data_IF_022195514823
#
_entry.id   IF_022195514823
#
_cell.length_a   1.000
_cell.length_b   1.000
_cell.length_c   1.000
_cell.angle_alpha   90.00
_cell.angle_beta   90.00
_cell.angle_gamma   90.00
#
_symmetry.space_group_name_H-M   'P 1'
#
loop_
_entity.id
_entity.type
_entity.pdbx_description
1 polymer ?
#
# COMPACT_ATOMS: atom_id res chain seq x y z
N UNK A 1 -7.43 27.86 14.74
CA UNK A 1 -8.04 26.39 14.20
C UNK A 1 -7.26 26.15 12.59
N UNK A 2 -7.23 27.09 11.98
CA UNK A 2 -6.56 27.32 10.18
C UNK A 2 -5.04 26.73 10.78
N UNK A 3 -4.44 26.87 11.59
CA UNK A 3 -2.67 26.80 11.83
C UNK A 3 -2.86 24.78 12.02
N UNK A 4 -3.87 24.69 12.92
CA UNK A 4 -3.99 23.01 13.15
C UNK A 4 -4.43 22.40 12.09
N UNK A 5 -5.58 23.43 10.67
CA UNK A 5 -6.17 21.95 10.04
C UNK A 5 -4.91 21.75 8.77
N UNK A 6 -3.67 23.10 8.87
CA UNK A 6 -2.23 22.90 8.11
C UNK A 6 -1.63 22.01 8.50
N UNK A 7 -1.47 22.06 9.80
CA UNK A 7 -0.47 21.12 10.23
C UNK A 7 -0.86 19.80 10.25
N UNK A 8 -2.04 19.50 10.40
CA UNK A 8 -2.59 18.06 10.38
C UNK A 8 -2.41 17.60 8.69
N UNK A 9 -3.39 18.47 7.74
CA UNK A 9 -2.83 18.15 6.32
C UNK A 9 -1.23 17.79 5.93
N UNK A 10 -0.20 18.68 6.59
CA UNK A 10 1.30 18.49 6.29
C UNK A 10 1.53 17.17 6.96
N UNK A 11 1.62 16.84 8.41
CA UNK A 11 1.97 15.75 8.89
C UNK A 11 1.02 14.61 7.89
N UNK A 12 0.08 14.67 7.79
CA UNK A 12 -0.84 13.23 6.87
C UNK A 12 0.01 13.11 5.52
N UNK A 13 0.29 14.13 4.87
CA UNK A 13 0.79 14.42 3.36
C UNK A 13 2.54 13.93 3.59
N UNK A 14 3.30 13.91 4.38
CA UNK A 14 4.48 13.10 4.96
C UNK A 14 4.06 11.95 5.29
N UNK A 15 3.20 11.59 6.21
CA UNK A 15 2.89 9.82 6.49
C UNK A 15 2.04 8.98 5.23
N UNK A 16 1.78 9.63 4.22
CA UNK A 16 1.36 8.87 3.03
C UNK A 16 2.43 8.86 2.42
N UNK A 17 3.29 9.85 1.70
CA UNK A 17 4.10 9.67 1.19
C UNK A 17 5.39 8.94 2.16
N UNK A 18 5.65 8.61 3.17
CA UNK A 18 6.49 7.60 3.11
C UNK A 18 6.12 6.13 3.48
N UNK A 19 4.60 6.00 3.39
CA UNK A 19 3.70 5.03 2.77
C UNK A 19 3.80 4.82 1.37
N UNK A 20 3.80 5.28 0.76
CA UNK A 20 3.90 5.03 -0.62
C UNK A 20 5.06 4.89 -1.56
N UNK A 21 6.28 5.19 -0.46
CA UNK A 21 7.66 4.94 -0.54
C UNK A 21 7.73 3.85 -0.28
N UNK A 22 7.61 3.25 0.52
CA UNK A 22 7.46 1.80 1.61
C UNK A 22 6.72 0.72 0.68
N UNK A 23 5.76 0.79 0.26
CA UNK A 23 4.87 -0.03 -1.14
C UNK A 23 5.37 -0.12 -2.23
N UNK A 24 5.94 1.24 -2.91
CA UNK A 24 6.66 0.70 -4.10
C UNK A 24 8.10 0.24 -3.91
N UNK A 25 8.59 -0.03 -2.59
CA UNK A 25 9.90 -0.49 -2.08
C UNK A 25 9.84 -1.92 -1.80
N UNK A 26 8.42 -2.12 -1.27
CA UNK A 26 7.81 -3.75 -1.32
C UNK A 26 7.61 -4.45 -2.54
N UNK A 27 6.94 -3.65 -3.56
CA UNK A 27 6.17 -3.93 -4.57
C UNK A 27 7.65 -4.17 -5.64
N UNK A 28 8.40 -3.70 -5.60
CA UNK A 28 10.32 -3.21 -6.52
C UNK A 28 10.52 -5.35 -5.92
N UNK A 29 10.65 -5.35 -4.56
CA UNK A 29 11.15 -6.43 -4.05
C UNK A 29 10.62 -7.83 -4.44
N UNK A 30 9.18 -7.42 -4.15
CA UNK A 30 8.61 -9.04 -4.79
C UNK A 30 8.88 -9.18 -5.79
N UNK A 31 8.73 -8.44 -6.93
CA UNK A 31 8.67 -8.83 -8.30
C UNK A 31 10.33 -9.05 -8.71
N UNK A 32 11.41 -8.80 -7.80
CA UNK A 32 12.94 -8.87 -7.96
C UNK A 32 12.84 -10.68 -7.26
N UNK A 33 12.63 -11.09 -6.37
CA UNK A 33 12.77 -11.94 -5.78
C UNK A 33 11.41 -12.89 -6.59
N UNK A 34 10.45 -13.13 -6.86
CA UNK A 34 9.23 -13.95 -7.66
C UNK A 34 9.90 -14.35 -8.78
N UNK A 35 11.10 -13.02 -9.42
CA UNK A 35 11.65 -13.55 -11.09
C UNK A 35 12.70 -14.41 -10.26
N UNK A 36 13.40 -14.53 -9.62
CA UNK A 36 14.61 -15.38 -9.11
C UNK A 36 13.70 -16.62 -9.28
N UNK A 37 12.76 -16.70 -8.20
CA UNK A 37 12.63 -17.96 -7.93
C UNK A 37 11.88 -18.67 -8.75
N UNK A 38 11.11 -17.82 -10.17
CA UNK A 38 11.26 -18.21 -11.25
C UNK A 38 11.94 -18.65 -12.32
N UNK A 39 13.47 -18.27 -12.34
CA UNK A 39 14.20 -18.63 -12.95
C UNK A 39 14.60 -20.01 -11.67
N UNK A 40 14.68 -20.42 -10.75
CA UNK A 40 15.46 -21.48 -10.10
C UNK A 40 13.97 -22.59 -10.51
N UNK A 41 12.80 -21.98 -10.79
CA UNK A 41 11.98 -23.09 -11.15
C UNK A 41 12.48 -24.00 -12.42
N UNK A 42 12.24 -22.94 -13.74
CA UNK A 42 12.66 -23.26 -14.75
C UNK A 42 13.86 -24.64 -14.86
N UNK A 43 15.30 -23.72 -14.60
CA UNK A 43 16.56 -24.35 -14.06
C UNK A 43 16.37 -25.82 -13.39
N UNK A 44 15.03 -25.92 -12.28
CA UNK A 44 15.17 -27.53 -11.74
C UNK A 44 14.44 -28.16 -12.70
N UNK A 45 13.45 -28.02 -13.57
CA UNK A 45 12.96 -28.53 -14.36
C UNK A 45 13.66 -28.89 -15.67
N UNK A 46 14.16 -28.06 -16.30
CA UNK A 46 15.20 -28.44 -17.09
C UNK A 46 16.41 -29.60 -16.51
N UNK A 47 16.90 -29.32 -15.60
CA UNK A 47 17.74 -30.34 -15.00
C UNK A 47 17.42 -31.43 -14.36
N UNK A 48 15.66 -31.55 -14.04
CA UNK A 48 15.21 -32.99 -14.40
C UNK A 48 15.04 -34.00 -15.51
N UNK A 49 14.51 -33.45 -16.49
CA UNK A 49 14.82 -33.65 -17.93
C UNK A 49 15.86 -34.24 -18.34
N UNK A 50 16.98 -33.98 -17.93
CA UNK A 50 18.65 -34.38 -18.53
C UNK A 50 18.81 -35.27 -18.01
N UNK A 51 18.34 -36.10 -16.83
CA UNK A 51 18.87 -37.42 -16.52
C UNK A 51 18.78 -38.74 -17.14
N UNK A 52 20.00 -39.39 -17.18
CA UNK A 52 19.84 -40.66 -17.95
C UNK A 52 19.13 -41.69 -17.37
N UNK A 53 18.06 -42.33 -17.98
CA UNK A 53 17.65 -43.60 -17.61
C UNK A 53 18.26 -44.50 -16.75
N UNK A 54 19.50 -44.59 -17.16
CA UNK A 54 20.29 -45.79 -16.58
C UNK A 54 21.68 -45.64 -15.43
N UNK A 55 21.04 -44.09 -14.61
CA UNK A 55 21.53 -43.93 -13.23
C UNK A 55 20.70 -44.42 -12.70
N UNK A 56 21.38 -44.92 -11.53
CA UNK A 56 20.24 -45.50 -10.40
C UNK A 56 19.68 -44.65 -9.60
N UNK A 57 20.51 -43.69 -9.62
CA UNK A 57 19.84 -42.46 -8.42
C UNK A 57 19.04 -41.61 -9.19
N UNK A 58 18.94 -41.52 -10.54
CA UNK A 58 18.31 -40.98 -11.16
C UNK A 58 17.13 -40.08 -11.03
N UNK A 59 16.49 -41.52 -10.26
CA UNK A 59 14.76 -41.51 -9.94
C UNK A 59 14.79 -40.49 -8.93
N UNK A 60 15.26 -40.51 -7.97
CA UNK A 60 15.15 -39.29 -7.10
C UNK A 60 15.32 -38.22 -7.29
N UNK A 61 17.36 -37.90 -7.89
CA UNK A 61 17.71 -37.07 -8.40
C UNK A 61 16.26 -36.01 -9.30
N UNK A 62 15.70 -36.42 -10.22
CA UNK A 62 14.41 -36.33 -10.66
C UNK A 62 13.26 -35.20 -10.14
N UNK A 63 12.92 -36.69 -9.15
CA UNK A 63 11.94 -36.14 -8.61
C UNK A 63 12.51 -34.95 -7.50
N UNK A 64 13.28 -34.58 -6.53
CA UNK A 64 14.36 -33.97 -6.08
C UNK A 64 13.85 -32.43 -6.79
N UNK A 65 14.04 -32.38 -7.98
CA UNK A 65 14.49 -30.97 -8.79
C UNK A 65 12.99 -30.92 -9.64
N UNK A 66 11.80 -32.00 -9.62
CA UNK A 66 10.41 -31.32 -9.40
C UNK A 66 9.56 -30.74 -8.39
N UNK A 67 10.39 -31.93 -7.49
CA UNK A 67 9.74 -30.88 -6.56
C UNK A 67 9.96 -29.49 -5.87
N UNK A 68 11.36 -29.11 -5.62
CA UNK A 68 11.90 -28.11 -5.84
C UNK A 68 11.57 -26.98 -7.06
N UNK A 69 11.24 -27.23 -7.89
CA UNK A 69 10.92 -26.77 -8.93
C UNK A 69 9.39 -26.23 -8.75
N UNK A 70 8.53 -27.00 -8.23
CA UNK A 70 7.24 -26.85 -8.29
C UNK A 70 7.27 -25.83 -6.96
N UNK A 71 8.13 -26.05 -5.63
CA UNK A 71 7.66 -25.34 -4.70
C UNK A 71 8.34 -23.67 -5.26
N UNK A 72 9.10 -23.60 -5.68
CA UNK A 72 9.95 -22.50 -6.78
C UNK A 72 8.95 -21.82 -7.24
N UNK A 73 7.93 -22.60 -8.09
CA UNK A 73 7.54 -22.21 -9.34
C UNK A 73 5.77 -21.42 -8.39
N UNK A 74 5.39 -22.27 -7.49
CA UNK A 74 4.18 -21.78 -6.37
C UNK A 74 4.88 -20.64 -5.55
N UNK A 75 5.53 -20.53 -4.98
CA UNK A 75 6.07 -19.44 -4.02
C UNK A 75 5.93 -18.32 -5.28
N UNK A 76 6.43 -18.10 -6.51
CA UNK A 76 6.79 -17.14 -7.41
C UNK A 76 5.64 -16.60 -7.95
N UNK A 77 4.35 -17.32 -7.92
CA UNK A 77 3.40 -17.00 -8.18
C UNK A 77 2.62 -16.45 -7.18
N UNK A 78 2.70 -16.74 -5.78
CA UNK A 78 2.28 -16.36 -4.12
C UNK A 78 2.89 -14.83 -4.71
N UNK A 79 4.09 -14.63 -4.79
CA UNK A 79 4.91 -13.20 -4.38
C UNK A 79 4.54 -12.60 -5.32
N UNK A 80 4.09 -12.68 -7.22
CA UNK A 80 3.48 -12.07 -8.27
C UNK A 80 2.23 -11.55 -7.37
N UNK A 81 1.52 -12.16 -7.15
CA UNK A 81 0.16 -11.72 -6.05
C UNK A 81 0.07 -10.86 -5.67
N UNK A 82 1.12 -10.93 -4.15
CA UNK A 82 1.10 -9.87 -3.77
C UNK A 82 1.91 -8.70 -4.16
N UNK A 83 2.78 -8.74 -4.80
CA UNK A 83 3.46 -7.15 -6.02
C UNK A 83 2.03 -6.91 -6.57
N UNK A 84 1.34 -7.02 -6.83
CA UNK A 84 -0.10 -6.72 -7.56
C UNK A 84 -1.17 -6.40 -7.00
N UNK A 85 -1.10 -6.54 -5.31
CA UNK A 85 -1.66 -5.87 -4.13
C UNK A 85 -0.97 -5.12 -4.07
N UNK A 86 0.37 -4.94 -3.66
CA UNK A 86 1.22 -4.03 -3.08
C UNK A 86 1.01 -2.55 -4.19
N UNK A 87 1.04 -2.78 -5.73
CA UNK A 87 1.14 -1.72 -6.77
C UNK A 87 -0.33 -1.14 -6.07
N UNK A 88 -1.55 -1.96 -6.68
CA UNK A 88 -3.12 -1.51 -5.81
C UNK A 88 -3.33 -0.64 -4.68
N UNK A 89 -2.41 -0.51 -3.94
CA UNK A 89 -2.43 0.01 -2.66
C UNK A 89 -1.37 1.21 -3.01
N UNK A 90 -0.50 0.89 -3.72
CA UNK A 90 0.24 2.22 -3.75
C UNK A 90 -0.36 3.32 -4.70
N UNK A 91 -0.70 2.95 -5.68
CA UNK A 91 -1.43 4.13 -6.77
C UNK A 91 -2.14 4.66 -6.25
N UNK A 92 -3.25 4.59 -5.49
CA UNK A 92 -4.18 5.24 -4.91
C UNK A 92 -3.52 6.63 -4.02
N UNK A 93 -2.78 5.71 -3.24
CA UNK A 93 -1.72 6.55 -2.19
C UNK A 93 -0.82 7.51 -2.66
N UNK A 94 -0.05 7.39 -4.26
CA UNK A 94 0.56 8.26 -4.88
C UNK A 94 -0.12 9.31 -5.07
N UNK A 95 -1.20 9.04 -6.24
CA UNK A 95 -2.61 9.97 -6.76
C UNK A 95 -2.59 11.11 -5.15
N UNK A 96 -3.23 10.63 -4.46
CA UNK A 96 -3.77 11.40 -3.01
C UNK A 96 -2.88 12.19 -2.78
N UNK A 97 -1.35 11.98 -2.45
CA UNK A 97 -0.08 12.46 -2.14
C UNK A 97 0.33 13.58 -3.39
N UNK A 98 0.16 13.52 -4.64
CA UNK A 98 0.15 14.26 -5.53
C UNK A 98 -0.53 15.65 -5.52
N UNK A 99 -2.09 14.85 -5.39
CA UNK A 99 -3.17 16.07 -4.99
C UNK A 99 -2.54 17.12 -3.86
N UNK A 100 -2.51 16.54 -2.83
CA UNK A 100 -1.89 16.86 -1.30
C UNK A 100 -0.90 18.21 -1.37
N UNK A 101 0.32 17.51 -2.26
CA UNK A 101 1.64 18.70 -2.32
C UNK A 101 1.19 19.85 -3.55
N UNK A 102 0.14 19.23 -4.70
CA UNK A 102 -0.11 20.34 -5.63
C UNK A 102 -1.30 21.41 -4.22
N UNK A 103 -1.99 21.02 -3.91
CA UNK A 103 -2.60 21.93 -3.28
C UNK A 103 -2.16 22.77 -1.74
N UNK A 104 -1.17 21.79 -1.19
CA UNK A 104 -0.41 22.96 -0.22
C UNK A 104 0.56 24.28 -1.20
N UNK A 105 0.78 23.69 -2.67
CA UNK A 105 1.46 24.65 -2.94
C UNK A 105 0.59 25.84 -3.54
N UNK A 106 -0.73 25.05 -4.10
CA UNK A 106 -1.54 26.55 -4.86
C UNK A 106 -1.49 27.33 -3.21
N UNK A 107 -2.22 26.77 -2.10
CA UNK A 107 -2.16 27.40 -0.57
C UNK A 107 -1.30 28.41 -0.66
N UNK A 108 0.05 28.08 -0.70
CA UNK A 108 1.27 28.84 -0.61
C UNK A 108 1.25 30.41 -1.30
N UNK A 109 0.33 29.85 -2.98
CA UNK A 109 0.94 30.90 -3.77
C UNK A 109 -0.39 32.22 -3.45
N UNK A 110 -1.88 31.58 -3.48
CA UNK A 110 -3.47 32.08 -3.30
C UNK A 110 -3.76 32.03 -1.81
N UNK A 111 -2.72 32.20 -1.21
CA UNK A 111 -3.24 31.59 0.42
C UNK A 111 -4.72 31.49 0.53
N UNK A 112 -5.44 30.93 -0.16
CA UNK A 112 -6.77 30.47 -0.75
C UNK A 112 -7.14 29.20 0.27
N UNK A 113 -8.20 28.71 1.82
CA UNK A 113 -8.06 27.81 2.55
C UNK A 113 -8.83 26.29 1.80
N UNK A 114 -9.80 26.71 0.48
CA UNK A 114 -10.34 26.17 -0.10
C UNK A 114 -9.73 25.04 -0.90
N UNK A 115 -8.09 25.31 -0.83
CA UNK A 115 -7.02 23.70 -1.37
C UNK A 115 -6.87 22.68 -0.14
N UNK A 116 -6.72 23.46 0.65
CA UNK A 116 -6.28 22.54 2.02
C UNK A 116 -7.89 22.06 2.55
N UNK A 117 -8.77 22.30 2.30
CA UNK A 117 -10.07 21.88 2.87
C UNK A 117 -10.36 20.48 1.76
N UNK A 118 -9.89 21.27 0.47
CA UNK A 118 -10.32 20.20 -0.61
C UNK A 118 -9.35 18.57 -0.72
N UNK A 119 -7.70 19.21 0.03
CA UNK A 119 -7.02 18.06 -0.02
C UNK A 119 -7.34 16.77 1.43
N UNK A 120 -7.64 17.50 2.30
CA UNK A 120 -8.33 17.13 4.13
C UNK A 120 -9.47 15.96 3.39
N UNK A 121 -10.90 16.67 2.49
CA UNK A 121 -11.72 16.19 1.85
C UNK A 121 -11.48 14.81 1.25
N UNK A 122 -10.39 14.74 0.33
CA UNK A 122 -9.66 13.66 -0.48
C UNK A 122 -8.98 12.78 1.05
N UNK A 123 -8.58 13.01 1.60
CA UNK A 123 -8.21 12.09 2.86
C UNK A 123 -9.13 11.92 3.66
N UNK A 124 -9.72 12.45 4.11
CA UNK A 124 -11.19 11.69 4.54
C UNK A 124 -11.69 10.41 3.76
N UNK A 125 -12.31 10.46 2.54
CA UNK A 125 -12.74 9.74 1.61
C UNK A 125 -11.50 8.36 1.77
N UNK A 126 -10.68 8.69 1.08
CA UNK A 126 -9.60 7.60 0.91
C UNK A 126 -9.23 7.00 2.44
N UNK A 127 -9.12 7.69 3.49
CA UNK A 127 -9.29 6.77 4.99
C UNK A 127 -10.65 6.24 5.60
N UNK A 128 -11.44 6.69 5.07
CA UNK A 128 -13.07 5.93 5.48
C UNK A 128 -12.69 4.95 4.35
N UNK A 129 -12.76 4.75 3.02
CA UNK A 129 -12.97 3.38 2.23
C UNK A 129 -11.46 2.39 3.33
N UNK A 130 -10.85 2.67 4.03
CA UNK A 130 -9.54 1.83 4.16
C UNK A 130 -10.43 1.71 5.75
N UNK A 131 -10.65 2.44 6.82
CA UNK A 131 -11.85 2.03 7.74
C UNK A 131 -12.48 1.00 7.75
N UNK A 132 -13.11 1.10 6.81
CA UNK A 132 -14.85 0.47 6.42
C UNK A 132 -14.15 -1.11 5.83
N UNK A 133 -13.11 -1.04 5.09
CA UNK A 133 -12.75 -2.23 4.49
C UNK A 133 -12.01 -2.88 5.97
N UNK A 134 -10.95 -2.33 6.79
CA UNK A 134 -10.46 -3.00 8.34
C UNK A 134 -11.56 -3.30 8.88
N UNK A 135 -12.52 -2.34 9.56
CA UNK A 135 -13.70 -3.40 9.81
C UNK A 135 -14.32 -4.50 9.75
N UNK A 136 -14.53 -4.41 8.00
CA UNK A 136 -15.01 -5.98 7.38
C UNK A 136 -14.09 -6.94 7.58
N UNK A 137 -12.87 -6.84 7.07
CA UNK A 137 -11.66 -7.40 7.78
C UNK A 137 -11.40 -8.56 9.07
N UNK A 138 -11.74 -6.94 10.09
CA UNK A 138 -11.54 -7.51 11.59
C UNK A 138 -12.78 -8.14 12.03
N UNK A 139 -13.98 -8.29 11.46
CA UNK A 139 -15.23 -9.29 11.71
C UNK A 139 -14.76 -10.69 11.02
N UNK A 140 -13.53 -10.77 10.51
CA UNK A 140 -12.87 -12.49 10.16
C UNK A 140 -11.97 -12.81 11.03
N UNK A 141 -10.78 -11.75 11.00
CA UNK A 141 -9.90 -11.77 11.98
C UNK A 141 -9.60 -10.97 12.37
N UNK A 142 -9.31 -11.36 13.91
CA UNK A 142 -8.98 -10.40 15.01
C UNK A 142 -7.52 -9.40 15.29
N UNK A 143 -6.76 -10.12 13.80
CA UNK A 143 -5.80 -9.80 13.69
C UNK A 143 -5.90 -8.63 13.09
N UNK A 144 -6.83 -7.94 12.40
CA UNK A 144 -6.62 -6.33 11.77
C UNK A 144 -7.66 -5.25 12.65
N UNK A 145 -7.73 -5.88 14.05
CA UNK A 145 -8.40 -4.89 14.89
C UNK A 145 -7.33 -3.33 15.18
N UNK A 146 -6.07 -3.66 15.30
CA UNK A 146 -5.29 -2.51 15.51
C UNK A 146 -4.70 -1.91 14.18
N UNK A 147 -5.14 -2.25 13.28
CA UNK A 147 -5.38 -1.44 11.35
C UNK A 147 -6.70 -0.58 12.05
N UNK A 148 -7.67 -1.49 12.26
CA UNK A 148 -9.05 -1.00 12.23
C UNK A 148 -8.77 0.83 12.91
N UNK A 149 -8.54 0.24 14.32
CA UNK A 149 -7.89 1.50 15.48
C UNK A 149 -7.27 2.67 15.19
N UNK A 150 -6.14 2.05 14.35
CA UNK A 150 -5.23 3.16 13.34
C UNK A 150 -5.97 3.77 12.60
N UNK A 151 -6.69 3.36 11.63
CA UNK A 151 -7.54 4.14 10.74
C UNK A 151 -8.52 4.80 11.33
N UNK A 152 -9.58 4.34 12.17
CA UNK A 152 -10.16 5.55 12.54
C UNK A 152 -9.53 6.54 13.86
N UNK A 153 -8.81 6.47 14.71
CA UNK A 153 -7.95 7.58 14.80
C UNK A 153 -7.25 8.50 14.11
N UNK A 154 -6.62 8.35 12.60
CA UNK A 154 -6.82 9.14 11.69
C UNK A 154 -7.66 9.84 11.31
N UNK A 155 -8.74 9.22 10.82
CA UNK A 155 -10.32 9.54 10.42
C UNK A 155 -10.88 10.65 11.45
N UNK A 156 -10.67 10.00 12.57
CA UNK A 156 -11.02 11.44 13.55
C UNK A 156 -10.17 12.75 13.83
N UNK A 157 -9.01 12.64 13.30
CA UNK A 157 -7.99 13.26 13.31
C UNK A 157 -8.25 14.27 11.99
N UNK A 158 -8.72 13.52 11.12
CA UNK A 158 -9.17 14.16 9.60
C UNK A 158 -10.61 15.22 10.06
N UNK A 159 -11.22 14.69 10.39
CA UNK A 159 -12.57 15.21 10.61
C UNK A 159 -12.68 16.85 11.87
N UNK A 160 -11.66 16.42 12.75
CA UNK A 160 -11.85 17.39 13.74
C UNK A 160 -11.02 18.57 13.38
N UNK A 161 -10.03 18.47 11.81
CA UNK A 161 -9.13 19.45 11.16
C UNK A 161 -9.99 20.03 10.56
N UNK A 162 -11.13 19.07 9.37
CA UNK A 162 -11.91 19.84 8.39
C UNK A 162 -13.55 20.68 9.24
N UNK A 163 -13.81 20.39 10.39
CA UNK A 163 -14.35 20.54 11.56
C UNK A 163 -14.00 22.14 11.94
N UNK A 164 -13.14 22.12 11.98
CA UNK A 164 -12.51 23.19 12.56
C UNK A 164 -12.02 24.31 11.72
N UNK A 165 -11.63 24.16 10.26
CA UNK A 165 -11.67 25.17 9.46
C UNK A 165 -13.34 25.77 9.22
N UNK A 166 -13.85 24.90 8.98
CA UNK A 166 -15.92 25.13 8.58
C UNK A 166 -16.32 25.97 9.64
N UNK A 167 -15.92 25.98 10.82
CA UNK A 167 -16.43 27.08 11.62
C UNK A 167 -15.57 27.93 12.16
N UNK A 168 -14.00 28.53 11.30
CA UNK A 168 -13.73 29.72 11.37
C UNK A 168 -14.21 30.78 10.26
N UNK A 169 -14.93 29.38 9.41
CA UNK A 169 -15.14 30.54 8.28
C UNK A 169 -16.61 30.86 8.11
N UNK A 170 -17.99 29.96 9.27
CA UNK A 170 -18.81 31.34 9.94
C UNK A 170 -18.68 31.82 10.59
N UNK A 171 -17.16 31.93 11.18
CA UNK A 171 -17.14 32.96 12.46
C UNK A 171 -16.39 34.34 12.00
N UNK A 172 -15.81 34.16 10.88
CA UNK A 172 -14.98 35.58 10.02
C UNK A 172 -16.02 36.20 8.60
N UNK A 173 -16.96 35.89 9.19
CA UNK A 173 -17.80 36.41 7.76
C UNK A 173 -18.86 37.34 8.66
N UNK A 174 -18.96 37.62 9.83
CA UNK A 174 -19.25 38.49 11.02
C UNK A 174 -18.74 39.46 11.74
#
# INVERSE_FOLDING_TARGET
MMKFAKGTDKVLTIIYTVFSVLLIATFILLLIYAGGLMNNAGGSIIKAGSYSPDDYTAGYRFMGHLFYGGLSFTASVFLYIFAIYAALFALPLIIITIFAYVGMALYKKTHNPKHIKRNLIVKIVYTAIWTILALIMTINDVGFVVMFVILALVLSLLFGALYGMTNHEYFSEY
#
